data_IF_687401429166
#
_entry.id   IF_687401429166
#
_cell.length_a   1.000
_cell.length_b   1.000
_cell.length_c   1.000
_cell.angle_alpha   90.00
_cell.angle_beta   90.00
_cell.angle_gamma   90.00
#
_symmetry.space_group_name_H-M   'P 1'
#
loop_
_entity.id
_entity.type
_entity.pdbx_description
1 polymer ?
#
# COMPACT_ATOMS: atom_id res chain seq x y z
N UNK A 1 5.08 6.71 -10.08
CA UNK A 1 5.47 6.52 -8.28
C UNK A 1 4.46 5.91 -7.47
N UNK A 2 4.63 5.25 -6.46
CA UNK A 2 3.68 4.56 -5.20
C UNK A 2 2.60 5.48 -4.67
N UNK A 3 1.58 4.74 -4.25
CA UNK A 3 0.78 5.70 -3.43
C UNK A 3 0.05 7.13 -4.55
N UNK A 4 0.38 7.17 -5.96
CA UNK A 4 -0.42 8.49 -6.77
C UNK A 4 -1.70 7.21 -7.03
N UNK A 5 -3.07 8.03 -6.93
CA UNK A 5 -4.20 7.74 -7.69
C UNK A 5 -3.84 7.85 -9.01
N UNK A 6 -4.15 6.74 -9.60
CA UNK A 6 -3.84 7.15 -11.25
C UNK A 6 -4.84 7.36 -12.51
N UNK A 7 -6.38 6.89 -11.19
CA UNK A 7 -7.76 7.50 -12.48
C UNK A 7 -8.49 7.96 -11.42
N UNK A 8 -8.59 9.27 -11.52
CA UNK A 8 -9.25 10.42 -10.49
C UNK A 8 -11.18 10.16 -10.01
N UNK A 9 -11.38 9.31 -11.43
CA UNK A 9 -12.63 9.48 -11.73
C UNK A 9 -13.15 7.95 -11.25
N UNK A 10 -14.36 8.16 -10.62
CA UNK A 10 -15.35 6.88 -9.86
C UNK A 10 -13.72 6.67 -8.60
N UNK A 11 -13.82 6.77 -7.81
CA UNK A 11 -13.20 6.31 -6.27
C UNK A 11 -13.89 6.55 -5.52
N UNK A 12 -13.44 5.91 -4.46
CA UNK A 12 -14.05 6.24 -3.31
C UNK A 12 -12.29 6.11 -2.46
N UNK A 13 -12.09 7.23 -1.79
CA UNK A 13 -10.85 7.37 -0.69
C UNK A 13 -11.80 7.90 0.77
N UNK A 14 -11.51 7.64 1.14
CA UNK A 14 -12.10 8.02 3.36
C UNK A 14 -10.75 8.61 4.09
N UNK A 15 -10.52 9.51 4.56
CA UNK A 15 -10.09 10.47 5.62
C UNK A 15 -9.69 9.48 6.56
N UNK A 16 -8.42 9.23 6.92
CA UNK A 16 -8.41 8.49 8.07
C UNK A 16 -7.23 9.27 9.25
N UNK A 17 -7.11 8.63 10.35
CA UNK A 17 -6.23 9.32 11.57
C UNK A 17 -4.97 8.23 11.43
N UNK A 18 -3.93 8.76 11.01
CA UNK A 18 -2.75 8.13 11.07
C UNK A 18 -1.98 7.96 12.64
N UNK A 19 -1.39 6.69 12.89
CA UNK A 19 -0.75 7.08 14.44
C UNK A 19 1.11 7.27 14.15
N UNK A 20 1.12 8.32 14.47
CA UNK A 20 2.55 8.58 14.79
C UNK A 20 3.58 7.84 14.86
N UNK A 21 3.15 7.43 15.53
CA UNK A 21 4.20 6.30 16.50
C UNK A 21 4.43 4.92 15.87
N UNK A 22 3.60 4.96 15.24
CA UNK A 22 3.56 3.61 13.78
C UNK A 22 2.93 4.15 12.59
N UNK A 23 3.99 4.54 12.42
CA UNK A 23 4.29 5.24 11.39
C UNK A 23 4.28 4.59 9.96
N UNK A 24 3.36 4.54 8.63
CA UNK A 24 3.62 3.89 7.20
C UNK A 24 4.92 4.21 6.60
N UNK A 25 5.90 3.07 6.25
CA UNK A 25 7.40 3.45 5.53
C UNK A 25 7.09 3.97 4.51
N UNK A 26 6.41 4.23 3.67
CA UNK A 26 6.08 4.27 2.37
C UNK A 26 4.18 4.60 2.02
N UNK A 27 4.24 5.54 1.44
CA UNK A 27 2.68 5.71 0.34
C UNK A 27 2.46 4.25 -0.74
N UNK A 28 0.94 4.08 -1.24
CA UNK A 28 0.62 3.53 -1.53
C UNK A 28 1.42 1.49 -0.48
N UNK A 29 1.13 1.37 0.85
CA UNK A 29 1.13 0.79 1.09
C UNK A 29 -0.32 0.12 2.19
N UNK A 30 -0.80 -1.28 1.54
CA UNK A 30 -1.94 -1.38 2.43
C UNK A 30 -1.98 -1.48 4.26
N UNK A 31 -3.16 -1.08 4.54
CA UNK A 31 -3.13 -0.74 6.25
C UNK A 31 -4.44 -0.95 6.89
N UNK A 32 -4.72 -0.89 8.06
CA UNK A 32 -5.19 -1.78 8.94
C UNK A 32 -6.12 -0.97 9.83
N UNK A 33 -7.01 -1.01 10.19
CA UNK A 33 -7.45 -0.21 12.30
C UNK A 33 -6.95 -0.82 13.10
N UNK A 34 -6.14 -0.34 13.91
CA UNK A 34 -5.91 -0.57 15.06
C UNK A 34 -6.76 -0.24 16.53
N UNK A 35 -6.49 -1.59 17.82
CA UNK A 35 -7.35 -1.32 18.44
C UNK A 35 -7.81 -0.19 18.74
N UNK A 36 -7.32 1.68 18.18
CA UNK A 36 -7.89 2.67 18.69
C UNK A 36 -8.75 3.49 17.41
N UNK A 37 -9.18 2.68 16.57
CA UNK A 37 -9.07 3.24 14.80
C UNK A 37 -8.14 3.81 14.21
N UNK A 38 -7.06 3.56 14.73
CA UNK A 38 -5.85 4.45 13.47
C UNK A 38 -5.89 3.83 12.57
N UNK A 39 -5.42 4.62 11.34
CA UNK A 39 -5.42 3.86 9.85
C UNK A 39 -3.58 3.20 10.46
N UNK A 40 -2.97 2.55 10.04
CA UNK A 40 -1.75 1.96 10.40
C UNK A 40 -1.38 0.81 9.86
N UNK A 41 -0.11 0.40 9.16
CA UNK A 41 0.90 -0.59 8.72
C UNK A 41 -0.28 -1.72 8.87
N UNK A 42 0.22 -2.80 8.28
CA UNK A 42 0.04 -3.83 8.82
C UNK A 42 1.44 -4.90 9.39
N UNK A 43 1.21 -5.97 10.03
CA UNK A 43 1.94 -6.30 11.02
C UNK A 43 2.16 -8.09 10.56
N UNK A 44 3.45 -8.31 11.16
CA UNK A 44 3.48 -9.43 10.78
C UNK A 44 2.17 -10.30 11.31
N UNK A 45 2.11 -11.58 10.18
CA UNK A 45 0.94 -12.45 10.52
C UNK A 45 -0.34 -12.09 10.41
N UNK A 46 -0.58 -10.79 9.83
CA UNK A 46 -1.73 -10.28 9.46
C UNK A 46 -2.29 -11.30 8.18
N UNK A 47 -3.52 -11.13 7.51
CA UNK A 47 -4.60 -12.03 7.06
C UNK A 47 -5.50 -11.11 6.33
N UNK A 48 -5.69 -11.20 4.81
CA UNK A 48 -6.12 -10.48 3.69
C UNK A 48 -7.36 -9.09 4.00
N UNK A 49 -8.23 -9.66 5.48
CA UNK A 49 -9.50 -9.11 5.96
C UNK A 49 -9.39 -8.31 6.80
N UNK A 50 -7.71 -8.23 7.14
CA UNK A 50 -7.05 -7.03 7.83
C UNK A 50 -6.73 -5.57 7.22
N UNK A 51 -6.98 -5.64 5.70
CA UNK A 51 -7.23 -4.88 4.54
C UNK A 51 -7.68 -3.82 4.86
N UNK A 52 -7.94 -2.76 5.26
CA UNK A 52 -8.93 -1.43 5.51
C UNK A 52 -8.62 -0.64 3.90
N UNK A 53 -7.79 0.00 3.39
CA UNK A 53 -7.17 0.93 2.98
C UNK A 53 -5.96 0.98 2.43
N UNK A 54 -5.58 1.02 1.35
CA UNK A 54 -4.21 1.80 0.52
C UNK A 54 -4.07 3.11 1.15
N UNK A 55 -2.76 3.27 1.56
CA UNK A 55 -2.14 4.72 1.67
C UNK A 55 -2.07 5.64 0.65
N UNK A 56 -2.95 6.67 0.38
CA UNK A 56 -2.84 7.41 -0.53
C UNK A 56 -1.38 8.48 -0.13
N UNK A 57 -0.94 9.06 -1.09
CA UNK A 57 -0.27 10.05 -1.33
C UNK A 57 -0.97 11.37 -1.40
N UNK A 58 -0.63 12.19 -0.23
CA UNK A 58 -1.27 13.50 -0.66
C UNK A 58 -0.71 14.68 -1.72
N UNK A 59 -0.68 14.99 -2.13
CA UNK A 59 -0.46 16.40 -3.09
C UNK A 59 -0.43 17.62 -2.45
N UNK A 60 0.41 18.45 -2.15
CA UNK A 60 1.96 18.12 -2.94
C UNK A 60 3.27 17.21 -2.51
N UNK A 61 2.64 16.72 -0.96
CA UNK A 61 3.77 16.54 -0.63
C UNK A 61 4.35 15.13 -0.63
N UNK A 62 5.86 14.94 -0.96
CA UNK A 62 6.50 13.93 -1.40
C UNK A 62 6.97 12.89 -0.10
N UNK A 63 6.82 13.07 1.04
CA UNK A 63 7.76 12.00 2.15
C UNK A 63 7.00 12.04 3.19
N UNK A 64 6.40 10.69 3.73
CA UNK A 64 5.69 10.86 5.45
C UNK A 64 6.39 10.89 6.84
N UNK A 65 8.01 10.63 6.52
CA UNK A 65 8.65 10.57 7.76
C UNK A 65 8.71 12.60 7.76
N UNK A 66 8.75 13.19 6.62
CA UNK A 66 9.00 14.54 6.87
C UNK A 66 7.35 15.10 7.58
N UNK A 67 6.77 14.49 7.25
CA UNK A 67 5.15 15.12 7.74
C UNK A 67 5.34 14.72 9.03
N UNK A 68 5.66 13.49 9.75
CA UNK A 68 5.76 12.92 11.23
C UNK A 68 6.17 14.38 11.85
N UNK A 69 7.79 14.39 11.36
CA UNK A 69 8.74 15.32 11.54
C UNK A 69 7.88 16.76 12.04
N UNK A 70 7.32 17.16 11.13
CA UNK A 70 6.55 18.44 11.35
C UNK A 70 5.18 18.68 12.17
N UNK A 71 4.72 17.74 12.32
CA UNK A 71 3.89 17.70 13.12
C UNK A 71 3.92 17.13 14.61
N UNK A 72 5.21 16.79 14.89
CA UNK A 72 5.81 16.52 15.98
C UNK A 72 5.68 15.07 16.11
N UNK A 73 6.27 14.50 17.49
CA UNK A 73 6.24 12.89 18.09
C UNK A 73 5.18 12.57 18.62
N UNK A 74 4.07 11.73 18.98
CA UNK A 74 3.33 11.68 19.78
C UNK A 74 1.99 12.59 19.06
N UNK A 75 2.20 13.30 18.09
CA UNK A 75 0.56 13.83 17.92
C UNK A 75 0.03 13.40 16.25
N UNK A 76 -0.84 13.16 16.06
CA UNK A 76 -1.60 11.88 15.03
C UNK A 76 -1.96 12.91 14.37
N UNK A 77 -1.81 12.46 13.41
CA UNK A 77 -2.24 13.88 11.59
C UNK A 77 -3.25 12.74 10.70
N UNK A 78 -4.10 13.53 10.19
CA UNK A 78 -5.26 13.26 9.02
C UNK A 78 -3.96 12.64 7.54
N UNK A 79 -4.97 11.58 7.19
CA UNK A 79 -4.21 10.70 6.35
C UNK A 79 -5.39 10.31 4.99
N UNK A 80 -5.71 9.79 4.01
CA UNK A 80 -6.25 9.44 2.74
C UNK A 80 -5.61 7.92 2.91
N UNK A 81 -7.10 6.95 2.71
CA UNK A 81 -7.13 5.42 3.00
C UNK A 81 -8.00 5.35 1.43
N UNK A 82 -7.45 5.11 0.39
CA UNK A 82 -8.21 4.43 -0.78
C UNK A 82 -9.14 3.24 -0.25
N UNK A 83 -10.27 3.43 -0.56
CA UNK A 83 -11.36 2.15 -0.20
C UNK A 83 -12.00 1.26 -1.40
N UNK A 84 -11.65 1.97 -3.03
CA UNK A 84 -11.66 1.79 -4.25
C UNK A 84 -11.06 2.85 -5.15
N UNK A 85 -10.14 2.28 -6.55
CA UNK A 85 -9.93 2.67 -7.35
C UNK A 85 -8.84 2.48 -8.03
N UNK A 86 -7.87 2.57 -8.65
CA UNK A 86 -6.56 2.76 -9.31
C UNK A 86 -5.62 3.37 -8.76
N UNK A 87 -3.97 2.87 -8.34
CA UNK A 87 -3.15 3.16 -7.90
C UNK A 87 -2.00 2.45 -8.08
N UNK A 88 -1.06 3.50 -8.82
CA UNK A 88 0.09 3.23 -8.82
C UNK A 88 1.08 2.48 -7.41
N UNK A 89 1.31 1.77 -7.12
CA UNK A 89 1.94 0.49 -5.75
C UNK A 89 3.74 0.42 -6.87
N UNK A 90 4.75 0.32 -5.94
CA UNK A 90 5.98 -0.49 -6.04
C UNK A 90 6.42 -1.48 -5.42
N UNK A 91 6.73 -2.73 -6.36
CA UNK A 91 7.03 -4.14 -6.27
C UNK A 91 8.56 -4.45 -5.40
N UNK A 92 9.28 -3.25 -5.46
CA UNK A 92 10.10 -3.46 -5.17
C UNK A 92 11.03 -3.00 -6.04
N UNK A 93 12.54 -2.08 -5.78
CA UNK A 93 12.96 -1.30 -6.63
C UNK A 93 14.07 -2.32 -7.62
N UNK A 94 14.06 -3.81 -7.28
CA UNK A 94 14.72 -4.56 -7.90
C UNK A 94 13.97 -5.87 -9.22
N UNK A 95 12.61 -5.18 -8.57
CA UNK A 95 11.84 -5.96 -9.82
C UNK A 95 11.17 -5.10 -10.95
N UNK A 96 11.16 -5.80 -12.00
CA UNK A 96 11.05 -5.48 -13.49
C UNK A 96 9.35 -5.86 -13.89
N UNK A 97 8.83 -5.16 -13.37
CA UNK A 97 7.25 -5.11 -13.66
C UNK A 97 7.01 -5.31 -14.94
N UNK A 98 7.47 -4.89 -15.88
CA UNK A 98 7.25 -4.73 -17.30
C UNK A 98 6.57 -5.93 -17.98
N UNK A 99 6.64 -7.28 -17.29
CA UNK A 99 5.91 -8.85 -17.75
C UNK A 99 4.51 -9.15 -16.88
N UNK A 100 4.15 -7.80 -16.25
CA UNK A 100 3.07 -7.91 -15.63
C UNK A 100 1.90 -8.12 -16.63
N UNK A 101 1.16 -9.25 -16.55
CA UNK A 101 -0.12 -8.88 -17.35
C UNK A 101 -1.21 -8.73 -16.48
N UNK A 102 -2.57 -7.76 -17.51
CA UNK A 102 -3.78 -7.66 -16.84
C UNK A 102 -4.19 -8.45 -16.29
N UNK A 103 -5.11 -8.46 -15.51
CA UNK A 103 -5.59 -9.15 -14.75
C UNK A 103 -5.08 -10.37 -13.91
N UNK A 104 -3.36 -10.36 -14.06
CA UNK A 104 -2.63 -11.06 -12.92
C UNK A 104 -3.12 -10.33 -11.55
N UNK A 105 -2.56 -11.96 -10.19
CA UNK A 105 -3.48 -11.42 -9.07
C UNK A 105 -2.41 -10.76 -8.20
N UNK A 106 -2.94 -10.01 -7.35
CA UNK A 106 -2.06 -8.87 -6.55
C UNK A 106 -1.96 -9.44 -5.16
N UNK A 107 -1.01 -9.78 -4.71
CA UNK A 107 -0.51 -10.29 -3.33
C UNK A 107 0.17 -9.15 -2.28
N UNK A 108 -0.68 -8.88 -1.24
CA UNK A 108 0.11 -7.94 0.13
C UNK A 108 0.76 -8.86 1.17
N UNK A 109 1.97 -8.22 1.24
CA UNK A 109 2.81 -8.60 2.21
C UNK A 109 2.75 -8.71 3.78
N UNK A 110 2.44 -9.46 4.33
CA UNK A 110 2.26 -9.71 5.92
C UNK A 110 2.95 -10.60 6.31
N UNK A 111 4.40 -11.31 6.19
CA UNK A 111 5.87 -11.22 6.34
C UNK A 111 7.17 -10.86 5.78
N UNK A 112 8.24 -10.99 6.93
CA UNK A 112 9.31 -10.56 6.27
C UNK A 112 10.54 -11.41 5.95
N UNK A 113 11.22 -11.92 5.23
CA UNK A 113 12.81 -12.31 5.52
C UNK A 113 13.37 -11.67 4.63
N UNK A 114 14.56 -12.50 4.27
CA UNK A 114 15.55 -11.59 3.31
C UNK A 114 15.10 -12.13 1.85
N UNK A 115 13.99 -12.54 1.57
CA UNK A 115 13.85 -13.15 0.32
C UNK A 115 12.79 -12.06 0.03
N UNK A 116 12.33 -11.08 0.63
CA UNK A 116 10.80 -9.95 0.69
C UNK A 116 11.44 -8.74 0.74
N UNK A 117 11.92 -8.05 -0.76
CA UNK A 117 12.77 -7.14 -0.91
C UNK A 117 11.11 -5.64 -0.66
N UNK A 118 10.13 -5.73 -0.36
CA UNK A 118 8.46 -4.88 0.19
C UNK A 118 8.52 -4.97 1.35
N UNK A 119 7.67 -3.97 1.62
CA UNK A 119 8.00 -3.52 3.79
C UNK A 119 5.90 -4.21 3.44
N UNK A 120 6.24 -4.83 4.70
CA UNK A 120 4.61 -4.97 5.35
C UNK A 120 3.63 -4.07 4.59
N UNK A 121 2.70 -4.62 4.15
CA UNK A 121 1.33 -4.00 3.25
C UNK A 121 1.77 -3.64 2.09
N UNK A 122 3.21 -3.81 1.38
CA UNK A 122 3.44 -3.78 -0.13
C UNK A 122 2.93 -4.87 -1.00
N UNK A 123 3.40 -4.66 -2.23
CA UNK A 123 2.87 -6.13 -3.27
C UNK A 123 3.64 -6.62 -3.85
N UNK A 124 3.12 -7.37 -4.28
CA UNK A 124 3.82 -8.61 -5.00
C UNK A 124 2.80 -9.15 -6.17
N UNK A 125 3.42 -9.50 -7.45
CA UNK A 125 2.94 -10.57 -8.21
C UNK A 125 2.78 -11.62 -8.05
N UNK A 126 3.57 -12.28 -7.13
CA UNK A 126 3.69 -13.57 -7.22
C UNK A 126 3.38 -14.24 -5.88
N UNK A 127 2.72 -15.09 -5.45
CA UNK A 127 2.65 -16.09 -4.57
C UNK A 127 3.94 -16.58 -3.88
N UNK A 128 3.77 -16.27 -2.70
CA UNK A 128 5.37 -16.56 -1.46
C UNK A 128 4.51 -17.13 -0.12
N UNK A 129 5.02 -18.79 0.20
CA UNK A 129 3.65 -19.57 0.91
C UNK A 129 4.62 -18.50 2.49
N UNK A 130 3.44 -18.23 3.23
CA UNK A 130 3.68 -17.50 4.64
C UNK A 130 4.08 -16.48 4.89
N UNK A 131 4.27 -15.63 3.37
CA UNK A 131 4.88 -14.23 3.48
C UNK A 131 3.79 -13.35 2.77
N UNK A 132 2.66 -13.70 1.77
CA UNK A 132 1.97 -13.17 0.92
C UNK A 132 0.42 -13.48 0.90
N UNK A 133 -0.21 -12.88 0.92
CA UNK A 133 -1.89 -13.18 0.75
C UNK A 133 -2.31 -12.84 -0.34
N UNK A 134 -3.11 -13.19 -0.99
CA UNK A 134 -3.82 -12.72 -2.43
C UNK A 134 -4.90 -11.49 -1.77
N UNK A 135 -4.72 -10.49 -2.56
CA UNK A 135 -5.82 -9.73 -2.19
C UNK A 135 -6.82 -10.01 -3.11
N UNK A 136 -8.06 -10.63 -3.29
CA UNK A 136 -8.49 -11.26 -4.07
C UNK A 136 -9.30 -9.89 -4.97
N UNK A 137 -9.88 -9.15 -3.98
CA UNK A 137 -10.56 -8.23 -4.47
C UNK A 137 -9.59 -7.34 -5.23
N UNK A 138 -8.62 -7.16 -6.11
CA UNK A 138 -7.29 -6.42 -6.96
C UNK A 138 -6.91 -7.40 -7.93
N UNK A 139 -6.36 -6.64 -8.75
CA UNK A 139 -5.77 -6.83 -10.00
C UNK A 139 -5.02 -5.73 -10.68
N UNK A 140 -3.85 -6.25 -11.06
CA UNK A 140 -2.75 -5.52 -11.78
C UNK A 140 -3.90 -5.22 -13.43
N UNK A 141 -3.32 -3.90 -14.30
CA UNK A 141 -4.01 -3.62 -15.01
C UNK A 141 -3.06 -3.77 -16.19
N UNK A 142 -1.91 -3.98 -16.08
CA UNK A 142 -1.15 -4.20 -17.01
C UNK A 142 0.42 -4.26 -16.76
N UNK A 143 0.95 -4.11 -18.05
CA UNK A 143 2.68 -3.66 -17.46
C UNK A 143 3.17 -2.54 -16.74
N UNK A 144 3.94 -3.00 -16.03
CA UNK A 144 4.43 -1.84 -15.24
C UNK A 144 5.50 -1.39 -16.04
N UNK A 145 6.63 -0.61 -14.98
CA UNK A 145 8.34 -0.43 -15.45
C UNK A 145 9.43 -0.85 -14.98
N UNK A 146 10.75 -0.59 -15.35
CA UNK A 146 11.40 -1.69 -14.89
C UNK A 146 11.95 -1.34 -13.77
N UNK A 147 11.40 0.21 -12.77
CA UNK A 147 12.05 0.13 -11.55
C UNK A 147 10.64 -0.04 -10.57
N UNK A 148 9.62 -1.79 -11.27
CA UNK A 148 8.90 -1.89 -10.11
C UNK A 148 7.49 -1.34 -10.21
N UNK A 149 7.32 -0.40 -10.97
CA UNK A 149 6.25 0.52 -10.78
C UNK A 149 4.75 0.27 -11.59
N UNK A 150 3.91 -0.70 -10.75
CA UNK A 150 2.46 -0.79 -11.78
C UNK A 150 1.76 -0.54 -11.37
N UNK A 151 0.56 -0.30 -12.16
CA UNK A 151 -0.75 -0.11 -11.49
C UNK A 151 -2.17 -1.55 -11.52
N UNK A 152 -2.17 -1.19 -10.19
CA UNK A 152 -3.31 -1.92 -9.64
C UNK A 152 -4.85 -1.46 -9.39
N UNK A 153 -5.84 -1.85 -10.21
CA UNK A 153 -7.27 -1.90 -9.70
C UNK A 153 -7.66 -2.42 -8.16
N UNK A 154 -8.29 -2.05 -7.07
CA UNK A 154 -8.78 -2.51 -6.00
C UNK A 154 -10.22 -2.22 -5.39
N UNK A 155 -10.51 -2.74 -4.83
CA UNK A 155 -12.05 -2.48 -4.21
C UNK A 155 -12.41 -3.32 -2.70
N UNK A 156 -12.54 -3.01 -1.64
CA UNK A 156 -13.06 -3.49 -0.36
C UNK A 156 -14.47 -3.45 -0.31
#
# INVERSE_FOLDING_TARGET
MAGAISRPQDLTVEPVILKSANAFAAYGLAGKYDADGFFVPLADGDTADKVKGIYVRPYPTSSQPDMVRQVGTDKNFPGDAMKRGYMTVNLGSGFDASTIKKGAPVYVVVSLDSTIDVPLGGFMSTSVSGKNVALTNAEFTGAGDANGNAEISWKI
#
